data_IF_102211122497
#
_entry.id   IF_102211122497
#
_cell.length_a   1.000
_cell.length_b   1.000
_cell.length_c   1.000
_cell.angle_alpha   90.00
_cell.angle_beta   90.00
_cell.angle_gamma   90.00
#
_symmetry.space_group_name_H-M   'P 1'
#
loop_
_entity.id
_entity.type
_entity.pdbx_description
1 polymer ?
#
# COMPACT_ATOMS: atom_id res chain seq x y z
N UNK A 1 -25.88 9.06 -8.87
CA UNK A 1 -27.22 9.76 -9.89
C UNK A 1 -28.78 9.04 -8.46
N UNK A 2 -28.66 8.06 -8.02
CA UNK A 2 -30.31 7.50 -7.07
C UNK A 2 -29.71 8.17 -5.92
N UNK A 3 -28.42 8.24 -5.48
CA UNK A 3 -27.92 8.98 -3.63
C UNK A 3 -28.00 10.28 -4.02
N UNK A 4 -27.87 11.12 -5.07
CA UNK A 4 -28.34 12.82 -5.27
C UNK A 4 -29.74 13.00 -5.27
N UNK A 5 -29.93 11.79 -6.10
CA UNK A 5 -32.34 12.02 -5.85
C UNK A 5 -32.25 11.94 -4.81
N UNK A 6 -31.68 10.74 -3.88
CA UNK A 6 -32.00 10.87 -2.61
C UNK A 6 -32.18 11.68 -1.23
N UNK A 7 -30.93 13.22 -1.33
CA UNK A 7 -30.77 13.87 -0.86
C UNK A 7 -29.55 14.07 -0.60
N UNK A 8 -28.65 12.93 -0.90
CA UNK A 8 -27.37 13.00 -0.23
C UNK A 8 -26.57 14.20 -0.79
N UNK A 9 -25.96 14.81 0.22
CA UNK A 9 -25.01 15.76 -0.15
C UNK A 9 -23.46 15.48 0.01
N UNK A 10 -23.19 14.44 0.71
CA UNK A 10 -21.74 13.73 0.54
C UNK A 10 -21.92 12.24 0.26
N UNK A 11 -20.64 11.82 -0.45
CA UNK A 11 -20.91 10.44 -1.05
C UNK A 11 -19.60 9.69 -1.07
N UNK A 12 -19.55 8.95 -0.73
CA UNK A 12 -18.34 7.64 -0.44
C UNK A 12 -18.31 6.89 -1.40
N UNK A 13 -17.10 6.38 -2.21
CA UNK A 13 -16.91 5.50 -2.91
C UNK A 13 -15.75 4.62 -3.08
N UNK A 14 -16.17 3.47 -2.46
CA UNK A 14 -14.94 2.39 -1.80
C UNK A 14 -14.75 1.66 -2.84
N UNK A 15 -14.15 2.26 -3.74
CA UNK A 15 -13.67 1.36 -4.76
C UNK A 15 -12.59 2.24 -5.74
N UNK A 16 -11.71 1.86 -6.35
CA UNK A 16 -10.91 2.95 -7.38
C UNK A 16 -11.83 2.53 -9.08
N UNK A 17 -12.21 1.56 -8.77
CA UNK A 17 -12.64 1.80 -10.40
C UNK A 17 -14.26 2.25 -10.60
N UNK A 18 -14.43 2.84 -9.48
CA UNK A 18 -15.92 4.33 -9.89
C UNK A 18 -14.98 5.56 -9.88
N UNK A 19 -13.91 5.56 -10.14
CA UNK A 19 -12.94 7.38 -10.12
C UNK A 19 -13.64 7.71 -11.33
N UNK A 20 -13.86 7.61 -12.64
CA UNK A 20 -14.16 7.64 -13.72
C UNK A 20 -16.11 8.17 -13.46
N UNK A 21 -17.20 7.76 -12.92
CA UNK A 21 -18.30 7.74 -12.38
C UNK A 21 -18.27 8.60 -11.22
N UNK A 22 -17.16 8.74 -10.62
CA UNK A 22 -17.65 9.59 -9.37
C UNK A 22 -17.05 10.60 -10.13
N UNK A 23 -15.87 11.25 -11.26
CA UNK A 23 -15.77 12.38 -11.77
C UNK A 23 -16.77 13.13 -12.67
N UNK A 24 -17.26 12.08 -12.93
CA UNK A 24 -18.98 12.61 -13.96
C UNK A 24 -19.89 12.90 -13.06
N UNK A 25 -20.08 11.99 -11.99
CA UNK A 25 -21.40 12.49 -11.10
C UNK A 25 -20.90 14.00 -11.12
N UNK A 26 -19.82 14.41 -10.25
CA UNK A 26 -18.95 15.30 -9.31
C UNK A 26 -19.08 16.92 -10.84
N UNK A 27 -19.15 16.36 -11.30
CA UNK A 27 -19.29 17.46 -12.39
C UNK A 27 -20.90 18.02 -12.92
N UNK A 28 -21.65 16.40 -12.77
CA UNK A 28 -23.10 16.96 -12.96
C UNK A 28 -24.07 17.59 -11.78
N UNK A 29 -22.85 17.27 -10.63
CA UNK A 29 -23.57 17.57 -9.28
C UNK A 29 -22.53 18.34 -8.49
N UNK A 30 -22.11 19.65 -8.47
CA UNK A 30 -21.27 20.22 -8.18
C UNK A 30 -21.65 20.59 -6.68
N UNK A 31 -22.54 20.45 -6.24
CA UNK A 31 -23.00 20.59 -5.11
C UNK A 31 -22.81 19.70 -4.14
N UNK A 32 -23.01 18.27 -4.80
CA UNK A 32 -22.65 17.44 -3.78
C UNK A 32 -20.96 16.74 -3.66
N UNK A 33 -20.03 16.74 -2.45
CA UNK A 33 -19.02 16.30 -2.09
C UNK A 33 -18.71 14.90 -2.41
N UNK A 34 -17.97 14.50 -3.50
CA UNK A 34 -17.70 12.98 -3.38
C UNK A 34 -16.16 12.71 -3.40
N UNK A 35 -16.25 11.55 -2.56
CA UNK A 35 -14.55 10.79 -2.44
C UNK A 35 -14.77 9.77 -2.86
N UNK A 36 -13.34 9.77 -3.09
CA UNK A 36 -13.08 7.86 -4.17
C UNK A 36 -11.64 7.72 -3.40
N UNK A 37 -12.26 6.25 -2.91
CA UNK A 37 -11.27 5.42 -2.57
C UNK A 37 -9.82 5.21 -3.33
N UNK A 38 -8.77 5.42 -3.95
CA UNK A 38 -8.05 5.66 -4.54
C UNK A 38 -6.64 6.17 -4.34
N UNK A 39 -5.82 5.69 -4.40
CA UNK A 39 -4.36 6.31 -4.52
C UNK A 39 -4.32 7.10 -5.71
N UNK A 40 -3.87 7.54 -6.32
CA UNK A 40 -4.52 8.50 -7.15
C UNK A 40 -3.44 10.21 -7.51
N UNK A 41 -3.67 10.64 -8.79
CA UNK A 41 -2.79 12.07 -8.86
C UNK A 41 -4.46 12.96 -8.95
N UNK A 42 -4.13 14.11 -8.75
CA UNK A 42 -5.27 15.38 -7.84
C UNK A 42 -6.19 15.39 -9.15
N UNK A 43 -7.36 15.15 -8.85
CA UNK A 43 -8.51 15.38 -9.82
C UNK A 43 -9.12 16.95 -9.11
N UNK A 44 -9.57 17.73 -10.13
CA UNK A 44 -9.93 18.55 -9.32
C UNK A 44 -11.58 18.63 -9.14
N UNK A 45 -12.17 17.69 -9.23
CA UNK A 45 -13.79 17.69 -8.98
C UNK A 45 -14.05 16.68 -8.57
N UNK A 46 -13.09 16.01 -7.59
CA UNK A 46 -13.47 14.89 -6.36
C UNK A 46 -12.17 14.70 -5.93
N UNK A 47 -12.28 14.62 -4.39
CA UNK A 47 -11.48 13.97 -3.67
C UNK A 47 -11.11 12.61 -3.90
N UNK A 48 -9.56 12.10 -3.48
CA UNK A 48 -9.58 11.08 -3.36
C UNK A 48 -9.07 10.75 -1.88
N UNK A 49 -9.13 9.45 -0.99
CA UNK A 49 -8.89 9.13 -0.14
C UNK A 49 -8.43 7.76 0.08
N UNK A 50 -7.12 7.34 0.93
CA UNK A 50 -6.80 5.74 1.28
C UNK A 50 -5.70 5.92 2.08
N UNK A 51 -5.38 4.66 2.67
CA UNK A 51 -4.17 4.25 3.87
C UNK A 51 -2.93 4.27 3.54
N UNK A 52 -2.24 4.68 4.21
CA UNK A 52 -0.48 4.86 4.06
C UNK A 52 -0.66 3.63 4.42
N UNK A 53 -0.44 2.83 3.73
CA UNK A 53 -0.48 0.77 3.65
C UNK A 53 1.13 0.77 3.63
N UNK A 54 1.71 1.38 3.36
CA UNK A 54 3.44 1.16 3.66
C UNK A 54 3.94 1.25 4.61
N UNK A 55 2.85 1.77 5.84
CA UNK A 55 3.43 2.10 7.61
C UNK A 55 3.32 0.34 8.15
N UNK A 56 1.88 0.00 7.56
CA UNK A 56 1.45 -1.24 7.63
C UNK A 56 2.76 -2.38 7.40
N UNK A 57 2.82 -2.37 5.69
CA UNK A 57 4.08 -3.21 5.50
C UNK A 57 5.32 -3.44 5.90
N UNK A 58 5.93 -1.93 6.43
CA UNK A 58 6.65 -1.88 7.18
C UNK A 58 6.98 -2.77 8.71
N UNK A 59 6.10 -2.45 9.25
CA UNK A 59 5.56 -3.52 10.42
C UNK A 59 5.89 -4.94 10.06
N UNK A 60 4.92 -5.38 9.16
CA UNK A 60 4.46 -6.96 8.37
C UNK A 60 6.41 -7.22 7.67
N UNK A 61 7.35 -6.51 7.39
CA UNK A 61 8.33 -7.12 7.32
C UNK A 61 9.35 -6.78 8.37
N UNK A 62 9.36 -6.26 9.26
CA UNK A 62 9.81 -6.52 10.59
C UNK A 62 9.53 -7.51 11.09
N UNK A 63 8.00 -8.33 11.48
CA UNK A 63 7.62 -9.59 12.02
C UNK A 63 8.27 -10.44 11.52
N UNK A 64 8.13 -10.44 9.75
CA UNK A 64 8.78 -11.63 8.87
C UNK A 64 9.98 -11.69 8.86
N UNK A 65 11.15 -10.70 9.38
CA UNK A 65 12.50 -11.08 9.49
C UNK A 65 12.93 -11.29 10.76
N UNK A 66 11.78 -10.82 12.00
CA UNK A 66 11.81 -11.03 13.00
C UNK A 66 11.78 -12.21 13.48
N UNK A 67 10.56 -13.03 12.92
CA UNK A 67 10.33 -14.60 13.02
C UNK A 67 11.04 -15.56 12.09
N UNK A 68 11.68 -15.30 11.11
CA UNK A 68 11.95 -16.37 9.88
C UNK A 68 13.65 -16.26 10.41
N UNK A 69 14.03 -17.79 9.96
CA UNK A 69 15.44 -18.07 10.13
C UNK A 69 16.69 -18.18 8.70
N UNK A 70 15.67 -17.57 7.94
CA UNK A 70 15.95 -17.00 6.77
C UNK A 70 16.43 -15.94 6.18
N UNK A 71 17.20 -15.54 4.96
CA UNK A 71 17.36 -14.43 4.81
C UNK A 71 17.03 -14.26 3.51
N UNK A 72 15.80 -15.18 3.31
CA UNK A 72 14.83 -15.31 1.96
C UNK A 72 13.24 -14.38 2.35
N UNK A 73 12.83 -13.56 1.93
CA UNK A 73 11.50 -13.54 2.51
C UNK A 73 10.47 -13.49 1.03
N UNK A 74 9.55 -13.47 1.22
CA UNK A 74 8.73 -13.29 -0.47
C UNK A 74 7.59 -12.11 -0.22
N UNK A 75 7.23 -11.46 -1.42
CA UNK A 75 6.44 -10.20 -1.41
C UNK A 75 5.79 -10.87 -2.89
N UNK A 76 4.50 -10.61 -2.62
CA UNK A 76 3.64 -10.98 -3.59
C UNK A 76 2.44 -9.69 -4.07
N UNK A 77 2.85 -8.50 -4.75
CA UNK A 77 2.23 -7.74 -5.58
C UNK A 77 0.86 -7.87 -6.27
N UNK A 78 0.03 -6.63 -6.85
CA UNK A 78 -1.28 -7.07 -7.76
C UNK A 78 -0.56 -7.00 -8.72
N UNK A 79 -0.45 -5.75 -9.50
CA UNK A 79 -0.07 -5.42 -10.27
C UNK A 79 0.99 -3.40 -9.90
N UNK A 80 1.77 -3.06 -10.50
CA UNK A 80 3.07 -1.50 -10.47
C UNK A 80 1.59 -0.11 -10.45
N UNK A 81 0.65 -0.17 -10.12
CA UNK A 81 -0.21 0.89 -9.19
C UNK A 81 0.74 1.87 -8.55
N UNK A 82 0.09 3.14 -8.54
CA UNK A 82 0.68 4.44 -7.14
C UNK A 82 0.44 3.57 -6.06
N UNK A 83 1.77 4.10 -5.12
CA UNK A 83 1.66 3.51 -3.88
C UNK A 83 2.23 1.90 -3.42
N UNK A 84 1.87 1.09 -4.75
CA UNK A 84 2.48 -0.62 -4.66
C UNK A 84 4.18 -0.46 -4.25
N UNK A 85 4.79 0.25 -5.52
CA UNK A 85 6.23 0.21 -5.07
C UNK A 85 6.68 0.34 -3.37
N UNK A 86 6.12 1.76 -2.92
CA UNK A 86 6.39 2.31 -2.00
C UNK A 86 6.37 0.97 -0.27
N UNK A 87 5.09 0.47 -0.93
CA UNK A 87 4.36 -1.02 0.05
C UNK A 87 5.62 -1.94 0.24
N UNK A 88 5.87 -2.56 -0.89
CA UNK A 88 6.96 -3.45 -1.15
C UNK A 88 8.84 -2.75 -0.88
N UNK A 89 8.61 -1.50 -0.77
CA UNK A 89 10.37 -0.71 -0.64
C UNK A 89 10.15 -1.10 1.16
N UNK A 90 9.02 -0.62 1.65
CA UNK A 90 8.53 -0.49 2.75
C UNK A 90 8.66 -1.63 3.74
N UNK A 91 8.10 -2.34 3.01
CA UNK A 91 8.24 -4.10 3.42
C UNK A 91 9.91 -4.31 3.39
N UNK A 92 10.66 -4.22 2.36
CA UNK A 92 11.83 -4.69 2.47
C UNK A 92 12.68 -3.74 3.76
N UNK A 93 12.20 -2.71 3.64
CA UNK A 93 13.17 -1.97 4.82
C UNK A 93 12.43 -2.53 6.25
N UNK A 94 11.85 -2.42 6.40
CA UNK A 94 11.24 -3.09 7.55
C UNK A 94 11.91 -4.40 8.78
N UNK A 95 11.83 -5.02 6.98
CA UNK A 95 12.71 -6.64 7.02
C UNK A 95 14.49 -6.26 7.45
N UNK A 96 14.81 -5.45 6.11
CA UNK A 96 16.03 -5.25 6.59
C UNK A 96 16.60 -4.10 7.88
N UNK A 97 15.63 -3.75 8.63
CA UNK A 97 16.32 -3.21 9.93
C UNK A 97 16.72 -4.21 11.31
N UNK A 98 16.18 -5.78 10.66
CA UNK A 98 16.10 -6.67 11.55
C UNK A 98 16.90 -7.12 10.99
N UNK A 99 17.05 -7.88 9.81
CA UNK A 99 18.06 -8.77 9.61
C UNK A 99 19.15 -8.02 8.03
N UNK A 100 20.11 -7.45 8.09
CA UNK A 100 20.61 -6.73 7.57
C UNK A 100 20.99 -7.65 6.14
N UNK A 101 21.05 -8.94 5.98
CA UNK A 101 21.31 -10.06 4.96
C UNK A 101 19.77 -10.38 4.17
N UNK A 102 18.78 -9.53 5.17
CA UNK A 102 17.67 -10.22 4.26
C UNK A 102 17.50 -9.74 2.64
N UNK A 103 16.96 -10.54 1.68
CA UNK A 103 16.66 -10.23 0.65
C UNK A 103 15.26 -10.44 0.38
N UNK A 104 14.13 -9.53 -0.17
CA UNK A 104 12.96 -9.86 -0.35
C UNK A 104 12.48 -10.21 -1.89
N UNK A 105 12.16 -11.45 -1.96
CA UNK A 105 12.02 -11.76 -3.22
C UNK A 105 10.63 -11.71 -4.14
N UNK A 106 10.36 -10.36 -5.00
CA UNK A 106 9.14 -9.84 -5.49
C UNK A 106 8.32 -10.69 -6.42
N UNK A 107 7.22 -11.44 -6.25
CA UNK A 107 6.19 -11.60 -7.68
C UNK A 107 5.51 -11.06 -7.60
N UNK A 108 4.55 -11.21 -9.16
CA UNK A 108 3.49 -10.51 -9.34
C UNK A 108 2.28 -11.19 -9.25
N UNK A 109 1.07 -10.80 -9.07
CA UNK A 109 0.19 -12.08 -9.15
C UNK A 109 -0.62 -11.67 -10.60
N UNK A 110 -0.87 -10.71 -11.28
CA UNK A 110 -1.26 -10.17 -12.53
C UNK A 110 -0.48 -10.48 -13.57
N UNK A 111 0.67 -11.15 -13.44
CA UNK A 111 1.36 -11.50 -14.84
C UNK A 111 0.80 -12.81 -15.65
N UNK A 112 0.96 -12.58 -16.93
CA UNK A 112 0.61 -13.87 -17.50
C UNK A 112 1.63 -15.47 -17.35
N UNK A 113 1.25 -16.05 -16.58
CA UNK A 113 2.22 -17.24 -15.78
C UNK A 113 1.14 -18.23 -15.77
N UNK A 114 1.62 -19.42 -15.93
CA UNK A 114 0.82 -20.88 -15.89
C UNK A 114 1.01 -21.31 -14.34
N UNK A 115 1.87 -20.73 -13.16
CA UNK A 115 2.29 -21.47 -12.11
C UNK A 115 1.71 -19.81 -11.50
N UNK A 116 1.11 -19.64 -10.20
CA UNK A 116 0.72 -18.53 -9.10
C UNK A 116 1.93 -18.05 -8.65
N UNK A 117 2.02 -16.60 -8.22
CA UNK A 117 3.33 -16.12 -7.48
C UNK A 117 3.47 -16.98 -6.52
N UNK A 118 2.53 -17.60 -5.13
CA UNK A 118 2.82 -18.46 -4.42
C UNK A 118 3.43 -19.52 -4.53
N UNK A 119 3.27 -20.45 -5.70
CA UNK A 119 3.92 -21.35 -6.42
C UNK A 119 5.75 -21.06 -7.03
N UNK A 120 5.57 -20.02 -7.58
CA UNK A 120 6.71 -19.41 -7.76
C UNK A 120 7.92 -19.41 -6.45
N UNK A 121 7.50 -18.77 -5.32
CA UNK A 121 8.00 -18.21 -4.37
C UNK A 121 8.59 -19.65 -3.42
N UNK A 122 7.81 -20.51 -3.88
CA UNK A 122 7.79 -21.70 -2.27
C UNK A 122 8.57 -22.59 -3.59
N UNK A 123 8.82 -22.69 -4.84
CA UNK A 123 9.92 -23.27 -6.06
C UNK A 123 11.45 -23.00 -5.26
N UNK A 124 11.03 -21.47 -4.88
CA UNK A 124 12.55 -20.73 -4.43
C UNK A 124 13.32 -21.13 -3.55
N UNK A 125 12.12 -22.25 -2.65
CA UNK A 125 12.47 -22.32 -1.26
C UNK A 125 12.07 -21.11 0.12
N UNK A 126 11.15 -20.67 -0.52
CA UNK A 126 10.69 -19.19 0.42
C UNK A 126 9.32 -19.29 0.98
N UNK A 127 9.31 -19.11 2.29
CA UNK A 127 8.07 -19.73 3.49
C UNK A 127 7.54 -18.80 3.89
N UNK A 128 8.37 -17.59 4.48
CA UNK A 128 7.48 -16.05 4.93
C UNK A 128 7.38 -15.27 3.55
N UNK A 129 5.93 -15.22 3.24
CA UNK A 129 5.17 -14.21 2.42
C UNK A 129 4.45 -13.30 2.72
N UNK A 130 4.53 -12.17 2.35
CA UNK A 130 3.78 -10.96 2.40
C UNK A 130 2.77 -11.03 0.97
N UNK A 131 2.18 -11.92 1.47
CA UNK A 131 0.37 -11.91 0.21
C UNK A 131 -0.39 -10.47 -0.12
N UNK A 132 -1.87 -11.16 -0.13
CA UNK A 132 -3.26 -10.67 -0.18
C UNK A 132 -3.52 -9.70 0.76
N UNK A 133 -3.80 -8.65 0.94
CA UNK A 133 -4.07 -7.73 2.31
C UNK A 133 -5.73 -8.16 2.49
N UNK A 134 -6.26 -8.89 2.21
CA UNK A 134 -7.43 -9.11 2.95
C UNK A 134 -7.98 -10.45 2.35
N UNK A 135 -8.55 -11.02 3.30
CA UNK A 135 -9.87 -11.97 2.78
C UNK A 135 -10.48 -11.98 1.80
N UNK A 136 -10.85 -13.15 0.88
CA UNK A 136 -12.10 -13.15 0.32
C UNK A 136 -12.80 -14.14 1.18
N UNK A 137 -14.37 -13.53 1.51
CA UNK A 137 -15.09 -14.20 2.32
C UNK A 137 -15.02 -15.72 1.62
N UNK A 138 -15.92 -15.82 0.30
CA UNK A 138 -15.60 -16.62 -0.72
C UNK A 138 -15.18 -18.22 -0.72
N UNK A 139 -14.16 -17.12 -0.55
CA UNK A 139 -12.72 -18.21 -0.74
C UNK A 139 -12.09 -18.34 0.15
N UNK A 140 -11.89 -18.34 2.16
CA UNK A 140 -11.43 -18.30 2.88
C UNK A 140 -10.27 -19.18 2.88
N UNK A 141 -9.05 -18.57 2.69
CA UNK A 141 -7.27 -18.92 2.73
C UNK A 141 -6.36 -18.38 3.55
N UNK A 142 -5.66 -19.29 5.03
CA UNK A 142 -4.74 -18.42 5.49
C UNK A 142 -3.90 -17.46 4.49
N UNK A 143 -3.92 -17.37 3.33
CA UNK A 143 -2.33 -17.38 2.43
C UNK A 143 -2.45 -16.02 2.33
N UNK A 144 -3.26 -14.80 3.49
CA UNK A 144 -3.45 -13.11 3.61
C UNK A 144 -2.34 -12.70 4.32
N UNK A 145 -2.53 -11.43 4.07
CA UNK A 145 -1.29 -10.80 5.17
C UNK A 145 0.38 -11.30 4.83
N UNK A 146 0.34 -11.24 6.16
CA UNK A 146 1.99 -12.11 6.43
C UNK A 146 1.68 -13.29 6.83
N UNK A 147 2.01 -14.04 6.12
CA UNK A 147 2.10 -15.50 6.55
C UNK A 147 3.04 -16.40 6.25
N UNK A 148 3.17 -18.00 7.07
CA UNK A 148 4.16 -18.42 6.73
C UNK A 148 3.71 -19.79 6.18
N UNK A 149 4.30 -20.58 4.98
CA UNK A 149 4.31 -22.12 4.92
C UNK A 149 4.86 -22.93 5.39
N UNK A 150 4.44 -24.36 5.96
CA UNK A 150 5.02 -25.24 6.35
C UNK A 150 5.42 -25.93 5.03
N UNK A 151 6.74 -26.88 5.21
CA UNK A 151 7.22 -27.74 4.48
C UNK A 151 6.03 -29.55 4.25
N UNK A 152 4.81 -29.17 5.21
CA UNK A 152 3.67 -29.80 5.13
C UNK A 152 2.91 -29.14 4.40
N UNK A 153 3.20 -28.24 3.58
CA UNK A 153 1.74 -27.27 3.10
C UNK A 153 1.06 -26.52 4.34
N UNK A 154 0.71 -26.22 5.30
CA UNK A 154 0.47 -25.83 6.30
C UNK A 154 0.70 -24.61 6.74
N UNK A 155 -0.27 -23.40 6.56
CA UNK A 155 -0.63 -22.15 6.87
C UNK A 155 -0.66 -21.37 7.49
N UNK A 156 0.41 -20.89 8.05
CA UNK A 156 -0.24 -20.20 9.58
C UNK A 156 -0.08 -18.47 9.29
N UNK A 157 -1.08 -17.88 9.47
CA UNK A 157 -1.25 -16.32 9.19
C UNK A 157 0.05 -15.61 10.61
N UNK A 158 0.47 -14.52 10.33
CA UNK A 158 1.65 -14.18 11.23
C UNK A 158 0.95 -12.82 11.30
N UNK A 159 0.51 -12.07 10.37
CA UNK A 159 -0.07 -10.39 10.71
C UNK A 159 -0.68 -10.14 9.62
N UNK A 160 -1.57 -8.95 9.48
CA UNK A 160 -2.66 -8.87 8.42
C UNK A 160 -2.41 -7.12 9.06
N UNK A 161 -2.67 -6.35 7.82
CA UNK A 161 -2.73 -4.72 8.20
C UNK A 161 -4.46 -5.03 8.22
N UNK A 162 -5.06 -4.07 9.01
CA UNK A 162 -6.59 -3.60 8.93
C UNK A 162 -6.83 -1.88 8.72
N UNK A 163 -8.08 -1.78 8.61
CA UNK A 163 -8.37 -0.46 8.13
C UNK A 163 -9.52 -0.08 8.18
N UNK A 164 -9.27 0.88 9.14
CA UNK A 164 -10.35 1.35 10.45
C UNK A 164 -10.80 2.64 9.77
N UNK A 165 -11.70 2.39 8.22
CA UNK A 165 -12.42 3.66 7.34
C UNK A 165 -13.59 4.15 8.53
N UNK A 166 -14.27 3.31 9.16
CA UNK A 166 -15.02 4.18 10.21
C UNK A 166 -14.62 5.65 10.98
N UNK A 167 -12.98 5.40 11.53
CA UNK A 167 -12.81 6.62 11.85
C UNK A 167 -12.56 8.00 11.08
N UNK A 168 -12.06 7.32 9.14
CA UNK A 168 -11.75 8.06 8.23
C UNK A 168 -13.53 9.08 8.02
N UNK A 169 -14.30 7.88 7.78
CA UNK A 169 -15.61 8.51 7.41
C UNK A 169 -16.37 9.39 8.39
N UNK A 170 -15.80 9.41 10.01
CA UNK A 170 -16.39 10.12 11.19
C UNK A 170 -16.00 11.32 11.08
N UNK A 171 -14.10 11.55 10.75
CA UNK A 171 -13.90 12.69 10.74
C UNK A 171 -14.41 13.32 9.82
N UNK A 172 -14.27 13.10 8.48
CA UNK A 172 -15.23 13.88 7.17
C UNK A 172 -15.92 14.32 7.86
N UNK A 173 -16.98 13.46 7.94
CA UNK A 173 -18.41 13.95 8.61
C UNK A 173 -18.79 15.16 9.58
N UNK A 174 -17.71 15.12 10.69
CA UNK A 174 -17.41 16.25 11.37
C UNK A 174 -16.67 17.64 10.77
N UNK A 175 -15.74 17.11 9.78
CA UNK A 175 -15.38 18.42 9.13
C UNK A 175 -16.81 19.17 8.17
N UNK A 176 -17.07 18.08 7.90
CA UNK A 176 -18.65 18.65 6.90
C UNK A 176 -19.65 19.38 7.81
N UNK A 177 -19.90 19.20 9.19
CA UNK A 177 -20.57 19.69 10.12
C UNK A 177 -19.52 21.24 10.66
N UNK A 178 -18.86 21.23 11.04
CA UNK A 178 -18.28 22.36 11.62
C UNK A 178 -17.76 23.27 10.75
N UNK A 179 -17.62 23.10 9.27
CA UNK A 179 -16.90 24.21 8.91
C UNK A 179 -17.56 24.78 7.07
N UNK A 180 -18.98 25.60 7.46
CA UNK A 180 -19.27 26.40 6.95
C UNK A 180 -18.06 27.22 6.36
N UNK A 181 -17.62 27.69 7.15
CA UNK A 181 -16.42 29.16 6.78
C UNK A 181 -15.28 28.69 6.30
N UNK A 182 -14.78 27.75 6.70
CA UNK A 182 -13.72 26.87 5.80
C UNK A 182 -13.73 27.03 4.63
N UNK A 183 -14.99 25.68 4.38
CA UNK A 183 -15.43 25.25 3.14
C UNK A 183 -15.61 26.50 1.91
N UNK A 184 -16.02 27.55 2.45
CA UNK A 184 -16.45 28.88 1.00
C UNK A 184 -15.12 28.96 0.94
N UNK A 185 -13.93 29.14 1.29
CA UNK A 185 -12.29 29.72 1.32
C UNK A 185 -11.73 28.40 0.51
N UNK A 186 -12.06 27.37 0.40
CA UNK A 186 -11.86 26.29 -0.01
C UNK A 186 -12.70 26.22 -1.78
N UNK A 187 -14.00 26.71 -1.84
CA UNK A 187 -14.00 27.11 -3.31
C UNK A 187 -12.98 27.58 -4.15
N UNK A 188 -12.34 26.54 -5.29
CA UNK A 188 -11.76 27.19 -6.48
C UNK A 188 -10.62 26.24 -5.38
N UNK A 189 -10.17 25.87 -5.02
CA UNK A 189 -8.89 25.18 -4.60
C UNK A 189 -8.93 23.84 -5.13
N UNK A 190 -7.94 23.12 -5.26
CA UNK A 190 -7.15 21.73 -6.05
C UNK A 190 -8.34 21.23 -5.33
N UNK A 191 -8.61 19.62 -5.27
CA UNK A 191 -9.23 18.86 -4.58
C UNK A 191 -8.05 18.37 -3.84
N UNK A 192 -8.84 18.10 -2.49
CA UNK A 192 -7.56 17.38 -1.60
C UNK A 192 -7.48 15.93 -1.59
N UNK A 193 -6.32 15.45 -1.24
CA UNK A 193 -6.26 14.12 -1.80
C UNK A 193 -5.80 13.73 0.41
N UNK A 194 -6.64 12.31 0.64
CA UNK A 194 -6.72 12.49 1.84
C UNK A 194 -5.54 11.38 1.85
N UNK A 195 -4.44 10.94 2.35
CA UNK A 195 -3.63 10.11 2.24
C UNK A 195 -3.15 9.77 4.29
N UNK A 196 -4.48 8.95 4.87
CA UNK A 196 -3.73 9.23 6.28
C UNK A 196 -2.87 7.64 6.68
N UNK A 197 -2.55 7.52 7.73
CA UNK A 197 -1.63 6.64 8.12
C UNK A 197 -2.19 6.15 9.71
N UNK A 198 -1.25 5.78 10.89
CA UNK A 198 -1.57 4.99 11.48
C UNK A 198 -1.85 6.59 12.78
N UNK A 199 -0.90 7.78 12.56
CA UNK A 199 -1.33 8.58 12.93
C UNK A 199 -2.59 8.98 13.28
N UNK A 200 -3.20 8.52 11.78
CA UNK A 200 -5.21 8.87 12.13
C UNK A 200 -5.37 7.66 12.43
N UNK A 201 -5.43 6.54 13.13
CA UNK A 201 -5.51 5.42 13.26
C UNK A 201 -6.21 5.15 12.39
N UNK A 202 -6.68 5.37 10.59
CA UNK A 202 -6.96 4.98 9.44
C UNK A 202 -6.42 3.55 9.01
N UNK A 203 -4.98 2.82 9.14
CA UNK A 203 -4.56 1.63 9.53
C UNK A 203 -4.08 1.22 10.41
N UNK A 204 -3.80 0.04 11.05
CA UNK A 204 -3.30 -0.70 12.00
C UNK A 204 -2.64 -1.98 11.85
N UNK A 205 -1.82 -3.04 12.07
CA UNK A 205 -1.61 -4.29 11.95
C UNK A 205 -2.00 -5.01 13.24
N UNK A 206 -2.52 -5.98 12.96
CA UNK A 206 -3.26 -7.50 13.70
C UNK A 206 -2.03 -8.39 13.66
N UNK A 207 -1.42 -8.78 14.99
CA UNK A 207 -0.50 -9.51 14.75
C UNK A 207 -1.18 -11.40 15.73
N UNK A 208 -0.78 -12.05 15.09
CA UNK A 208 -1.12 -13.59 15.40
C UNK A 208 -0.54 -13.62 16.97
N UNK A 209 -1.57 -14.47 18.18
CA UNK A 209 -1.25 -14.55 19.31
C UNK A 209 -0.05 -15.31 19.37
N UNK A 210 0.18 -16.12 18.28
CA UNK A 210 1.70 -17.47 18.34
C UNK A 210 2.82 -16.56 17.99
N UNK A 211 3.20 -15.23 17.86
CA UNK A 211 4.08 -14.49 17.86
C UNK A 211 4.94 -14.61 18.78
N UNK A 212 6.61 -14.75 18.70
CA UNK A 212 7.02 -14.98 20.26
C UNK A 212 7.35 -13.47 20.69
N UNK A 213 6.81 -13.08 22.33
CA UNK A 213 6.58 -12.10 23.03
C UNK A 213 7.84 -10.70 22.67
N UNK A 214 8.70 -11.44 22.23
CA UNK A 214 9.94 -10.55 22.29
C UNK A 214 9.41 -9.41 20.90
N UNK A 215 8.49 -10.50 19.60
CA UNK A 215 8.20 -10.07 18.55
C UNK A 215 7.34 -8.80 18.88
N UNK A 216 6.50 -9.58 19.71
CA UNK A 216 5.23 -8.60 19.73
C UNK A 216 5.63 -6.95 20.77
N UNK A 217 6.72 -7.51 21.34
CA UNK A 217 6.87 -5.87 22.22
C UNK A 217 7.72 -5.02 21.49
N UNK A 218 8.34 -5.57 20.21
CA UNK A 218 9.20 -4.81 19.17
C UNK A 218 8.10 -4.18 18.41
N UNK A 219 7.13 -4.66 17.79
CA UNK A 219 6.39 -4.02 16.84
C UNK A 219 5.42 -3.38 17.71
N UNK A 220 4.49 -3.67 18.55
CA UNK A 220 4.22 -2.24 19.66
C UNK A 220 4.89 -1.40 19.76
N UNK A 221 6.31 -1.39 19.80
CA UNK A 221 7.36 -0.23 20.17
C UNK A 221 7.24 0.69 18.52
N UNK A 222 7.59 -0.30 17.45
CA UNK A 222 7.54 0.33 16.19
C UNK A 222 6.52 1.08 15.71
N UNK A 223 5.40 0.23 15.95
CA UNK A 223 3.82 1.09 15.84
C UNK A 223 3.71 2.20 16.64
N UNK A 224 3.88 2.44 17.96
CA UNK A 224 3.98 4.06 18.76
C UNK A 224 4.84 5.10 17.78
N UNK A 225 5.92 4.55 17.39
CA UNK A 225 6.77 5.16 16.75
C UNK A 225 6.34 6.24 15.64
N UNK A 226 5.61 5.26 15.07
CA UNK A 226 5.12 5.12 13.26
C UNK A 226 3.72 6.15 13.69
N UNK A 227 3.23 6.12 14.92
CA UNK A 227 1.66 6.67 15.59
C UNK A 227 2.36 8.07 15.38
N UNK A 228 3.13 8.42 16.64
CA UNK A 228 3.87 9.64 16.94
C UNK A 228 4.90 10.31 15.93
N UNK A 229 4.71 9.58 15.00
CA UNK A 229 5.92 10.38 14.13
C UNK A 229 7.15 10.52 14.47
N UNK A 230 7.67 9.85 15.38
CA UNK A 230 9.26 9.77 15.86
C UNK A 230 10.02 8.98 15.26
N UNK A 231 9.67 8.32 14.07
CA UNK A 231 9.92 7.53 13.47
C UNK A 231 9.40 7.48 11.83
N UNK A 232 9.67 7.08 10.56
CA UNK A 232 9.15 7.21 9.51
C UNK A 232 9.49 5.97 8.45
N UNK A 233 9.02 5.26 8.05
CA UNK A 233 9.59 4.22 7.10
C UNK A 233 10.63 5.01 6.37
N UNK A 234 10.31 5.66 5.70
CA UNK A 234 11.41 6.64 4.37
C UNK A 234 12.40 7.42 5.14
N UNK A 235 12.66 7.65 6.08
CA UNK A 235 13.83 8.07 6.75
C UNK A 235 15.26 7.61 6.42
N UNK A 236 16.07 8.75 6.47
CA UNK A 236 17.71 8.39 6.70
C UNK A 236 18.06 7.47 4.81
N UNK A 237 18.79 6.91 4.63
CA UNK A 237 20.15 6.35 3.61
C UNK A 237 18.96 5.45 3.06
N UNK A 238 18.69 5.68 1.59
CA UNK A 238 18.08 4.19 0.71
C UNK A 238 18.81 4.78 -0.20
N UNK A 239 18.84 2.92 -0.92
CA UNK A 239 19.57 2.55 -2.09
C UNK A 239 18.32 2.05 -3.06
N UNK A 240 18.12 2.24 -4.42
CA UNK A 240 17.20 1.45 -4.95
C UNK A 240 18.48 -0.09 -5.68
N UNK A 241 17.93 -0.81 -6.44
CA UNK A 241 18.77 -2.16 -7.01
C UNK A 241 19.65 -1.58 -8.07
N UNK A 242 19.83 -0.56 -8.35
CA UNK A 242 21.19 0.08 -9.28
C UNK A 242 22.23 0.61 -8.17
N UNK A 243 22.08 0.99 -6.98
CA UNK A 243 22.65 1.92 -6.26
C UNK A 243 22.81 3.49 -5.81
N UNK A 244 21.72 3.44 -6.42
CA UNK A 244 21.29 5.25 -6.70
C UNK A 244 21.03 5.57 -5.07
N UNK A 245 21.34 6.87 -4.85
CA UNK A 245 20.70 7.15 -3.32
C UNK A 245 19.75 7.56 -4.00
N UNK A 246 18.16 7.22 -3.22
CA UNK A 246 17.54 8.08 -3.18
C UNK A 246 16.80 8.70 -2.05
N UNK A 247 17.10 8.69 -0.74
CA UNK A 247 16.83 9.56 0.30
C UNK A 247 18.26 9.34 1.16
N UNK A 248 19.01 10.42 1.57
CA UNK A 248 20.06 11.04 2.30
C UNK A 248 19.72 10.72 3.59
N UNK A 249 20.99 10.51 4.78
CA UNK A 249 20.37 10.48 6.48
C UNK A 249 20.11 12.28 6.38
N UNK A 250 19.04 12.25 7.25
CA UNK A 250 18.53 13.63 7.95
C UNK A 250 17.76 14.17 6.88
N UNK A 251 17.31 13.32 5.66
CA UNK A 251 16.01 13.26 4.68
C UNK A 251 14.52 12.25 5.09
N UNK A 252 13.86 13.02 4.85
CA UNK A 252 12.98 11.84 4.82
C UNK A 252 12.11 12.29 3.18
N UNK A 253 11.57 11.18 2.73
CA UNK A 253 10.96 11.07 1.12
C UNK A 253 9.56 11.95 1.23
N UNK A 254 9.03 12.75 0.43
CA UNK A 254 7.94 13.17 0.31
C UNK A 254 6.22 12.64 0.39
N UNK A 255 5.69 12.70 0.70
CA UNK A 255 4.29 12.31 0.21
C UNK A 255 4.10 11.94 -1.02
N UNK A 256 4.34 12.24 -1.85
CA UNK A 256 4.17 12.78 -3.75
C UNK A 256 5.31 11.59 -4.25
N UNK A 257 6.38 11.54 -3.51
CA UNK A 257 7.65 10.87 -4.26
C UNK A 257 7.67 9.62 -3.86
N UNK A 258 6.73 9.09 -2.60
CA UNK A 258 5.96 8.28 -1.90
C UNK A 258 4.95 7.65 -2.95
N UNK A 259 4.23 7.84 -3.17
CA UNK A 259 2.93 7.82 -4.03
C UNK A 259 3.40 7.81 -5.51
N UNK A 260 4.04 8.07 -6.43
CA UNK A 260 4.46 7.85 -7.39
C UNK A 260 6.37 7.32 -7.77
N UNK A 261 6.36 6.07 -6.42
CA UNK A 261 7.40 5.87 -6.24
C UNK A 261 7.65 4.84 -7.64
N UNK A 262 8.71 4.59 -8.67
CA UNK A 262 8.74 4.10 -9.81
C UNK A 262 10.04 2.96 -9.54
N UNK A 263 10.88 3.09 -8.66
CA UNK A 263 11.88 2.27 -8.00
C UNK A 263 11.75 0.86 -6.82
N UNK A 264 13.26 0.18 -6.89
CA UNK A 264 12.96 -0.99 -5.97
C UNK A 264 14.06 -0.66 -5.36
N UNK A 265 14.09 -1.04 -4.03
CA UNK A 265 15.30 -1.15 -2.78
C UNK A 265 16.08 -2.10 -3.39
N UNK A 266 17.59 -1.78 -2.66
CA UNK A 266 18.20 -2.59 -3.22
C UNK A 266 18.18 -4.14 -2.64
N UNK A 267 17.51 -4.42 -1.43
CA UNK A 267 17.32 -5.97 -0.86
C UNK A 267 16.14 -6.45 -1.41
N UNK A 268 15.41 -5.42 -2.48
CA UNK A 268 14.45 -6.13 -3.33
C UNK A 268 14.95 -6.97 -4.69
N UNK A 269 14.49 -8.67 -4.71
CA UNK A 269 14.87 -9.40 -5.84
C UNK A 269 13.81 -9.82 -6.89
N UNK A 270 13.86 -8.61 -7.97
CA UNK A 270 12.50 -9.00 -8.70
C UNK A 270 13.10 -7.56 -9.76
N UNK A 271 11.56 -7.76 -10.46
CA UNK A 271 11.58 -6.10 -11.03
C UNK A 271 9.87 -5.74 -11.39
N UNK A 272 10.10 -4.43 -11.75
CA UNK A 272 8.43 -4.20 -12.00
C UNK A 272 8.28 -5.04 -13.61
N UNK A 273 7.23 -5.12 -13.61
CA UNK A 273 6.85 -5.81 -15.33
C UNK A 273 6.66 -4.92 -16.40
N UNK A 274 6.79 -5.17 -17.72
CA UNK A 274 6.47 -4.58 -18.33
C UNK A 274 4.70 -4.88 -18.53
N UNK A 275 4.17 -3.83 -19.57
CA UNK A 275 2.81 -3.68 -19.84
C UNK A 275 1.94 -5.27 -20.58
N UNK A 276 3.19 -5.44 -21.59
CA UNK A 276 2.94 -6.56 -22.33
C UNK A 276 2.46 -7.72 -20.78
N UNK A 277 3.62 -7.98 -20.30
CA UNK A 277 3.38 -9.07 -19.64
C UNK A 277 2.37 -9.36 -18.52
N UNK A 278 1.73 -8.32 -18.37
CA UNK A 278 0.42 -8.23 -17.91
C UNK A 278 -0.81 -8.74 -18.04
N UNK A 279 -1.91 -9.23 -17.55
CA UNK A 279 -3.03 -9.72 -18.09
C UNK A 279 -4.29 -8.33 -18.57
N UNK A 280 -5.01 -8.68 -18.82
CA UNK A 280 -6.02 -7.64 -19.69
C UNK A 280 -6.46 -6.66 -18.69
N UNK A 281 -7.12 -7.57 -17.07
CA UNK A 281 -7.50 -6.94 -16.26
C UNK A 281 -6.14 -5.92 -15.49
N UNK A 282 -5.36 -5.87 -15.80
CA UNK A 282 -4.04 -5.41 -14.51
C UNK A 282 -3.53 -4.60 -16.17
N UNK A 283 -3.64 -4.52 -17.03
CA UNK A 283 -3.42 -3.59 -18.41
C UNK A 283 -4.13 -2.37 -18.19
N UNK A 284 -5.71 -2.95 -17.89
CA UNK A 284 -7.24 -1.45 -17.84
C UNK A 284 -6.58 -0.72 -16.75
N UNK A 285 -6.28 -1.56 -15.33
CA UNK A 285 -5.75 -0.87 -13.75
C UNK A 285 -4.07 0.27 -14.48
N UNK A 286 -3.76 -0.22 -14.87
CA UNK A 286 -2.07 0.57 -15.63
C UNK A 286 -3.04 1.92 -16.46
N UNK A 287 -3.46 1.78 -17.07
CA UNK A 287 -4.40 2.84 -17.94
C UNK A 287 -4.75 3.89 -16.94
N UNK A 288 -5.08 3.66 -15.61
CA UNK A 288 -5.53 5.00 -14.97
C UNK A 288 -5.01 5.31 -13.75
N UNK A 289 -4.00 4.16 -13.05
CA UNK A 289 -3.38 4.05 -11.78
C UNK A 289 -2.06 3.47 -11.99
N UNK A 290 -1.28 3.55 -13.03
CA UNK A 290 -0.12 2.90 -13.44
C UNK A 290 1.04 3.97 -12.67
N UNK A 291 2.10 3.24 -12.53
CA UNK A 291 3.55 3.78 -12.67
C UNK A 291 3.79 4.16 -14.21
N UNK A 292 4.23 5.41 -14.17
CA UNK A 292 5.14 5.32 -15.49
C UNK A 292 6.47 4.93 -14.78
N UNK A 293 6.87 4.33 -15.53
CA UNK A 293 8.59 3.68 -16.09
C UNK A 293 9.20 4.44 -16.79
N UNK A 294 10.15 5.22 -16.21
CA UNK A 294 10.92 6.23 -17.28
C UNK A 294 11.50 5.67 -17.70
N UNK A 295 11.33 5.73 -19.41
CA UNK A 295 12.11 5.22 -20.47
C UNK A 295 13.54 5.89 -20.80
N UNK A 296 13.85 6.69 -20.33
CA UNK A 296 15.27 7.46 -20.53
C UNK A 296 16.21 6.62 -19.23
N UNK A 297 15.95 5.80 -19.16
CA UNK A 297 17.31 4.92 -18.21
C UNK A 297 17.58 3.47 -19.40
N UNK A 298 16.68 3.50 -20.65
CA UNK A 298 16.97 2.39 -21.18
C UNK A 298 18.09 2.17 -21.95
N UNK A 299 18.06 3.53 -22.45
CA UNK A 299 18.77 3.88 -24.13
C UNK A 299 20.09 4.33 -23.78
N UNK A 300 20.75 4.14 -22.78
CA UNK A 300 22.65 3.85 -22.62
C UNK A 300 23.23 2.57 -22.04
N UNK A 301 23.08 1.24 -23.19
CA UNK A 301 24.10 0.51 -23.01
C UNK A 301 24.97 -0.04 -24.24
#
# INVERSE_FOLDING_TARGET
EKLVQAGCTMIFTTNSKMVNQSVRSAILHPEVKIYNCSVNMSYSSICTYYARMYEAKFLMGAIAAAVSREDKLGYIADQPTYGILADINAFAMGARMINPYVKVYLEWRRINHEKTAAERLREQGIRYISGKDMIIPRHPSREYGLYVQEDNGEVFNLASPIWNWGKFYEQMVQLAFESNEELEARKGKKAVNYWWGMSADVIDVICSGNLPHGTLRLIEFLKNSVRSGSFHPFDGFMYDQEGIIRCREGERLRSEDIVTMNWLAENVVGRVPDLEELNDEARERMQLQGIRVDESVQTEK
#
